data_IF_401677248457
#
_entry.id   IF_401677248457
#
_cell.length_a   1.000
_cell.length_b   1.000
_cell.length_c   1.000
_cell.angle_alpha   90.00
_cell.angle_beta   90.00
_cell.angle_gamma   90.00
#
_symmetry.space_group_name_H-M   'P 1'
#
loop_
_entity.id
_entity.type
_entity.pdbx_description
1 polymer ?
#
# COMPACT_ATOMS: atom_id res chain seq x y z
N UNK A 1 -64.18 -16.71 -23.47
CA UNK A 1 -62.89 -16.88 -23.42
C UNK A 1 -62.14 -16.05 -24.69
N UNK A 2 -61.84 -14.47 -23.85
CA UNK A 2 -61.45 -13.88 -25.15
C UNK A 2 -59.70 -13.58 -25.08
N UNK A 3 -58.77 -13.90 -26.36
CA UNK A 3 -57.52 -13.99 -25.97
C UNK A 3 -57.24 -12.40 -26.54
N UNK A 4 -56.41 -12.07 -25.45
CA UNK A 4 -56.14 -10.29 -25.65
C UNK A 4 -54.97 -10.54 -26.97
N UNK A 5 -55.05 -10.07 -28.08
CA UNK A 5 -54.00 -10.16 -28.95
C UNK A 5 -52.53 -8.86 -28.42
N UNK A 6 -51.55 -9.87 -28.18
CA UNK A 6 -50.11 -9.12 -27.39
C UNK A 6 -49.72 -7.99 -28.91
N UNK A 7 -48.82 -7.69 -28.53
CA UNK A 7 -48.12 -6.62 -29.49
C UNK A 7 -47.66 -6.92 -30.20
N UNK A 8 -47.61 -6.77 -31.71
CA UNK A 8 -46.86 -8.14 -32.94
C UNK A 8 -45.59 -7.59 -32.80
N UNK A 9 -45.06 -8.96 -33.58
CA UNK A 9 -43.73 -9.05 -33.22
C UNK A 9 -42.31 -7.92 -33.97
N UNK A 10 -42.63 -7.09 -35.02
CA UNK A 10 -42.07 -5.44 -35.16
C UNK A 10 -42.68 -4.78 -34.39
N UNK A 11 -43.18 -4.43 -33.42
CA UNK A 11 -43.48 -3.60 -32.28
C UNK A 11 -42.23 -4.03 -31.47
N UNK A 12 -42.09 -5.22 -30.99
CA UNK A 12 -40.99 -6.12 -30.10
C UNK A 12 -40.08 -5.73 -30.66
N UNK A 13 -39.65 -6.20 -31.80
CA UNK A 13 -38.19 -5.82 -32.44
C UNK A 13 -37.98 -4.34 -32.47
N UNK A 14 -39.22 -3.38 -32.70
CA UNK A 14 -38.54 -2.01 -32.44
C UNK A 14 -38.41 -1.45 -31.63
N UNK A 15 -38.54 -1.80 -29.85
CA UNK A 15 -38.59 -1.64 -29.06
C UNK A 15 -36.85 -2.25 -28.62
N UNK A 16 -36.85 -3.91 -29.13
CA UNK A 16 -35.30 -4.04 -28.44
C UNK A 16 -34.56 -3.26 -29.12
N UNK A 17 -34.36 -2.57 -30.45
CA UNK A 17 -33.40 -1.92 -31.19
C UNK A 17 -33.29 -0.61 -30.61
N UNK A 18 -34.68 0.14 -30.40
CA UNK A 18 -34.36 1.65 -29.89
C UNK A 18 -33.77 1.88 -28.58
N UNK A 19 -34.39 0.76 -27.81
CA UNK A 19 -33.81 0.77 -26.17
C UNK A 19 -31.95 1.22 -25.70
N UNK A 20 -31.04 -0.15 -26.33
CA UNK A 20 -29.75 0.55 -26.33
C UNK A 20 -29.39 1.48 -27.05
N UNK A 21 -30.36 1.83 -28.33
CA UNK A 21 -29.58 3.09 -29.04
C UNK A 21 -30.07 4.85 -28.41
N UNK A 22 -31.03 4.55 -27.64
CA UNK A 22 -30.68 5.76 -26.39
C UNK A 22 -30.07 5.61 -25.43
N UNK A 23 -30.30 4.56 -25.24
CA UNK A 23 -28.90 4.46 -23.79
C UNK A 23 -27.82 4.69 -24.04
N UNK A 24 -27.47 4.60 -25.10
CA UNK A 24 -26.22 5.00 -26.06
C UNK A 24 -26.03 6.64 -26.14
N UNK A 25 -26.64 6.64 -26.47
CA UNK A 25 -26.94 8.51 -26.91
C UNK A 25 -27.14 9.58 -26.05
N UNK A 26 -27.57 8.71 -24.66
CA UNK A 26 -27.59 9.43 -23.12
C UNK A 26 -26.80 9.19 -22.39
N UNK A 27 -25.57 8.55 -22.45
CA UNK A 27 -24.38 7.98 -22.45
C UNK A 27 -23.26 9.52 -22.99
N UNK A 28 -23.15 8.80 -24.27
CA UNK A 28 -22.08 9.91 -24.73
C UNK A 28 -22.51 11.21 -24.43
N UNK A 29 -23.79 11.47 -24.28
CA UNK A 29 -24.25 13.20 -24.04
C UNK A 29 -23.58 13.49 -22.47
N UNK A 30 -23.79 12.89 -21.77
CA UNK A 30 -23.32 12.84 -20.24
C UNK A 30 -22.03 12.59 -20.62
N UNK A 31 -21.33 11.95 -20.98
CA UNK A 31 -19.58 11.96 -20.90
C UNK A 31 -19.22 13.37 -21.55
N UNK A 32 -20.25 14.04 -22.32
CA UNK A 32 -19.33 15.05 -22.99
C UNK A 32 -19.74 16.46 -22.40
N UNK A 33 -21.03 16.67 -21.65
CA UNK A 33 -21.38 17.41 -20.38
C UNK A 33 -20.15 17.65 -18.87
N UNK A 34 -19.59 16.55 -18.99
CA UNK A 34 -18.31 15.82 -18.08
C UNK A 34 -16.93 16.24 -18.77
N UNK A 35 -16.95 15.91 -19.78
CA UNK A 35 -16.05 16.37 -21.02
C UNK A 35 -15.13 17.86 -20.69
N UNK A 36 -16.30 18.97 -20.24
CA UNK A 36 -15.36 20.33 -20.33
C UNK A 36 -14.40 20.50 -19.36
N UNK A 37 -13.49 20.28 -18.76
CA UNK A 37 -12.34 20.26 -18.61
C UNK A 37 -12.20 22.26 -19.01
N UNK A 38 -11.84 22.86 -18.13
CA UNK A 38 -11.71 24.39 -17.91
C UNK A 38 -10.73 24.28 -18.99
N UNK A 39 -10.78 25.21 -20.13
CA UNK A 39 -9.47 25.19 -20.55
C UNK A 39 -8.27 26.39 -20.17
N UNK A 40 -7.95 25.28 -19.74
CA UNK A 40 -6.32 25.81 -19.45
C UNK A 40 -5.90 27.11 -20.24
N UNK A 41 -5.82 28.25 -19.86
CA UNK A 41 -5.18 29.11 -20.42
C UNK A 41 -3.74 28.94 -21.29
N UNK A 42 -3.65 28.90 -22.79
CA UNK A 42 -2.58 28.58 -23.43
C UNK A 42 -1.86 29.64 -22.95
N UNK A 43 -0.68 29.29 -21.98
CA UNK A 43 0.03 30.40 -21.67
C UNK A 43 0.92 30.87 -23.19
N UNK A 44 0.92 32.00 -23.21
CA UNK A 44 1.36 32.48 -25.07
C UNK A 44 3.21 32.10 -24.29
N UNK A 45 3.80 31.17 -24.90
CA UNK A 45 5.00 30.95 -24.94
C UNK A 45 5.94 31.60 -25.09
N UNK A 46 6.09 32.72 -24.22
CA UNK A 46 6.90 34.05 -24.44
C UNK A 46 8.51 33.62 -24.03
N UNK A 47 9.26 32.55 -24.84
CA UNK A 47 10.45 32.70 -24.66
C UNK A 47 10.64 31.47 -26.32
N UNK A 48 11.12 31.80 -27.28
CA UNK A 48 11.93 30.97 -28.25
C UNK A 48 13.08 30.43 -28.13
N UNK A 49 13.24 29.71 -27.03
CA UNK A 49 14.45 28.60 -26.97
C UNK A 49 14.58 27.89 -27.93
N UNK A 50 15.24 27.56 -28.59
CA UNK A 50 15.69 27.08 -29.74
C UNK A 50 14.94 25.18 -29.38
N UNK A 51 14.22 24.99 -29.96
CA UNK A 51 13.81 23.65 -29.96
C UNK A 51 14.60 22.98 -30.51
N UNK A 52 15.43 22.77 -29.98
CA UNK A 52 16.67 21.81 -30.12
C UNK A 52 15.95 20.16 -30.29
N UNK A 53 15.59 20.11 -31.59
CA UNK A 53 15.05 19.02 -32.59
C UNK A 53 15.68 17.61 -32.06
N UNK A 54 15.55 17.09 -31.51
CA UNK A 54 15.73 15.56 -30.93
C UNK A 54 16.61 15.30 -31.91
N UNK A 55 17.94 14.65 -31.88
CA UNK A 55 18.76 14.63 -32.84
C UNK A 55 18.28 12.93 -33.97
N UNK A 56 17.81 12.10 -33.35
CA UNK A 56 16.66 10.98 -33.89
C UNK A 56 15.30 11.72 -34.62
N UNK A 57 15.17 11.08 -35.63
CA UNK A 57 14.21 10.98 -36.69
C UNK A 57 12.89 10.47 -35.64
N UNK A 58 11.63 11.13 -35.56
CA UNK A 58 10.20 9.98 -35.18
C UNK A 58 10.36 8.80 -35.31
N UNK A 59 10.68 8.40 -36.90
CA UNK A 59 10.34 7.72 -37.40
C UNK A 59 11.35 6.43 -37.11
N UNK A 60 12.80 6.88 -36.62
CA UNK A 60 13.89 5.56 -36.24
C UNK A 60 13.62 5.51 -34.82
N UNK A 61 14.18 3.56 -35.44
CA UNK A 61 14.05 2.65 -34.65
C UNK A 61 15.12 3.06 -33.08
N UNK A 62 16.01 3.87 -33.57
CA UNK A 62 16.93 3.94 -32.15
C UNK A 62 15.42 4.84 -30.62
N UNK A 63 14.64 4.99 -31.46
CA UNK A 63 13.16 5.54 -30.09
C UNK A 63 12.46 4.62 -29.77
N UNK A 64 12.59 3.18 -30.51
CA UNK A 64 12.19 2.40 -29.83
C UNK A 64 12.94 1.38 -29.16
N UNK A 65 14.38 1.48 -29.15
CA UNK A 65 15.42 0.84 -28.49
C UNK A 65 14.99 0.55 -26.87
N UNK A 66 14.61 1.65 -26.40
CA UNK A 66 14.51 1.23 -25.02
C UNK A 66 13.47 0.13 -24.80
N UNK A 67 12.15 0.31 -25.38
CA UNK A 67 11.08 -0.64 -25.18
C UNK A 67 11.12 -2.07 -25.72
N UNK A 68 12.47 -2.03 -26.96
CA UNK A 68 12.79 -3.46 -27.27
C UNK A 68 13.34 -3.94 -26.26
N UNK A 69 14.49 -3.04 -26.09
CA UNK A 69 15.31 -3.33 -24.64
C UNK A 69 14.69 -4.07 -23.74
N UNK A 70 13.82 -2.93 -22.69
CA UNK A 70 12.62 -3.57 -21.80
C UNK A 70 11.63 -4.70 -22.48
N UNK A 71 11.48 -5.11 -23.08
CA UNK A 71 10.43 -6.45 -23.65
C UNK A 71 11.55 -7.67 -23.72
N UNK A 72 12.45 -7.63 -24.78
CA UNK A 72 13.82 -8.75 -24.07
C UNK A 72 14.56 -8.73 -23.03
N UNK A 73 14.55 -7.99 -21.95
CA UNK A 73 15.06 -8.19 -20.42
C UNK A 73 13.51 -8.40 -19.66
N UNK A 74 12.56 -8.53 -20.22
CA UNK A 74 11.64 -8.70 -19.74
C UNK A 74 11.26 -10.67 -19.82
N UNK A 75 11.36 -10.75 -21.20
CA UNK A 75 11.52 -12.48 -21.45
C UNK A 75 12.56 -13.17 -20.52
N UNK A 76 13.72 -12.52 -20.38
CA UNK A 76 14.45 -13.33 -20.01
C UNK A 76 14.31 -13.28 -18.51
N UNK A 77 13.78 -12.25 -17.93
CA UNK A 77 13.20 -12.39 -16.38
C UNK A 77 12.33 -13.36 -16.17
N UNK A 78 11.45 -13.64 -17.08
CA UNK A 78 10.13 -14.23 -16.97
C UNK A 78 10.92 -15.69 -16.81
N UNK A 79 11.93 -15.63 -18.23
CA UNK A 79 12.24 -17.33 -17.99
C UNK A 79 13.21 -17.80 -16.63
N UNK A 80 14.13 -16.77 -16.19
CA UNK A 80 14.77 -16.95 -14.80
C UNK A 80 13.59 -17.56 -13.57
N UNK A 81 12.75 -16.54 -13.97
CA UNK A 81 11.18 -16.82 -12.26
C UNK A 81 11.01 -18.14 -12.81
N UNK A 82 10.60 -18.86 -14.24
CA UNK A 82 10.08 -19.67 -14.77
C UNK A 82 10.63 -21.15 -13.84
N UNK A 83 11.94 -20.81 -14.04
CA UNK A 83 13.18 -22.18 -14.14
C UNK A 83 13.04 -22.43 -12.46
N UNK A 84 13.26 -20.96 -11.11
CA UNK A 84 13.24 -20.51 -10.02
C UNK A 84 11.95 -20.81 -9.69
N UNK A 85 10.52 -20.76 -9.96
CA UNK A 85 9.56 -21.24 -9.63
C UNK A 85 9.33 -22.69 -9.64
N UNK A 86 10.54 -23.44 -10.88
CA UNK A 86 9.79 -25.08 -10.70
C UNK A 86 10.87 -25.42 -10.00
N UNK A 87 11.71 -24.76 -9.41
CA UNK A 87 12.74 -25.24 -8.42
C UNK A 87 12.62 -25.10 -6.68
N UNK A 88 11.01 -24.68 -6.65
CA UNK A 88 10.51 -24.31 -5.35
C UNK A 88 9.77 -25.50 -4.76
N UNK A 89 9.36 -26.02 -3.58
CA UNK A 89 8.61 -26.88 -3.20
C UNK A 89 7.18 -26.39 -3.52
N UNK A 90 5.95 -27.15 -3.60
CA UNK A 90 4.44 -27.02 -4.22
C UNK A 90 4.16 -26.14 -2.80
N UNK A 91 4.46 -26.27 -2.12
CA UNK A 91 3.99 -25.41 -0.95
C UNK A 91 4.53 -23.91 -0.97
N UNK A 92 5.49 -23.57 -1.63
CA UNK A 92 5.59 -22.68 -2.26
C UNK A 92 4.90 -21.56 -2.58
N UNK A 93 4.95 -20.40 -3.02
CA UNK A 93 4.56 -19.38 -3.69
C UNK A 93 5.14 -18.43 -4.26
N UNK A 94 5.47 -17.80 -5.32
CA UNK A 94 6.35 -16.84 -5.63
C UNK A 94 5.40 -15.68 -7.25
N UNK A 95 5.23 -14.20 -6.64
CA UNK A 95 4.72 -13.51 -7.30
C UNK A 95 5.65 -12.04 -7.37
N UNK A 96 6.02 -11.87 -8.48
CA UNK A 96 6.65 -10.74 -8.96
C UNK A 96 6.35 -10.09 -9.60
N UNK A 97 6.47 -8.58 -9.32
CA UNK A 97 5.91 -7.24 -9.78
C UNK A 97 7.03 -6.39 -10.38
N UNK A 98 7.20 -5.71 -11.46
CA UNK A 98 7.88 -4.87 -11.39
C UNK A 98 7.23 -3.41 -11.94
N UNK A 99 7.64 -1.86 -11.10
CA UNK A 99 6.42 -1.16 -11.38
C UNK A 99 5.04 -0.71 -10.89
N UNK A 100 4.27 -1.79 -10.64
CA UNK A 100 3.47 -1.89 -9.72
C UNK A 100 2.43 -2.97 -11.21
N UNK A 101 3.41 -3.15 -12.22
CA UNK A 101 2.52 -4.21 -13.03
C UNK A 101 3.23 -5.53 -12.59
N UNK A 102 2.64 -6.62 -12.63
CA UNK A 102 2.72 -8.27 -12.23
C UNK A 102 3.01 -8.97 -13.12
N UNK A 103 3.97 -9.43 -13.67
CA UNK A 103 5.67 -10.11 -14.30
C UNK A 103 5.37 -11.42 -14.42
N UNK A 104 4.73 -12.30 -12.99
CA UNK A 104 4.53 -13.70 -12.87
C UNK A 104 3.90 -14.30 -11.58
N UNK A 105 3.51 -14.88 -11.73
CA UNK A 105 2.80 -15.87 -10.49
C UNK A 105 2.69 -17.12 -10.51
N UNK A 106 3.37 -17.66 -9.69
CA UNK A 106 3.37 -19.31 -9.55
C UNK A 106 3.12 -19.79 -7.84
N UNK A 107 3.10 -21.48 -7.80
CA UNK A 107 3.22 -22.35 -7.04
C UNK A 107 1.23 -22.15 -6.19
N UNK A 108 1.49 -22.16 -5.09
CA UNK A 108 0.44 -22.74 -4.25
C UNK A 108 -0.31 -21.29 -3.87
N UNK A 109 -1.66 -20.91 -3.31
CA UNK A 109 -2.81 -19.67 -3.37
C UNK A 109 -1.89 -19.20 -2.50
N UNK A 110 -1.94 -20.03 -1.18
CA UNK A 110 -1.74 -19.55 0.31
C UNK A 110 -0.48 -20.27 0.98
N UNK A 111 0.15 -19.48 1.77
CA UNK A 111 1.15 -20.25 2.36
C UNK A 111 1.06 -19.53 3.97
N UNK A 112 2.27 -19.98 4.78
CA UNK A 112 2.53 -19.66 6.28
C UNK A 112 3.15 -18.61 6.30
N UNK A 113 3.24 -17.51 6.43
CA UNK A 113 4.04 -16.63 6.04
C UNK A 113 5.11 -16.07 7.57
N UNK A 114 5.02 -17.02 8.79
CA UNK A 114 6.15 -16.63 9.32
C UNK A 114 6.10 -15.94 9.91
N UNK A 115 7.43 -15.26 10.15
CA UNK A 115 8.04 -13.26 10.50
C UNK A 115 7.71 -12.23 9.14
N UNK A 116 7.43 -12.95 8.16
CA UNK A 116 7.00 -12.04 7.05
C UNK A 116 5.44 -11.56 7.14
N UNK A 117 4.93 -12.46 7.91
CA UNK A 117 3.63 -11.62 9.02
C UNK A 117 3.89 -10.03 9.18
N UNK A 118 5.14 -9.93 9.74
CA UNK A 118 5.81 -8.65 10.25
C UNK A 118 5.69 -7.63 9.47
N UNK A 119 5.45 -7.52 8.18
CA UNK A 119 5.30 -6.45 6.97
C UNK A 119 4.04 -6.05 7.08
N UNK A 120 3.34 -6.94 7.60
CA UNK A 120 1.72 -6.34 7.47
C UNK A 120 0.98 -5.66 8.49
N UNK A 121 1.93 -5.89 9.88
CA UNK A 121 1.76 -5.90 11.14
C UNK A 121 2.61 -4.17 10.62
N UNK A 122 4.05 -4.45 10.30
CA UNK A 122 4.66 -2.65 10.65
C UNK A 122 3.70 -1.83 9.34
N UNK A 123 2.94 -2.40 8.53
CA UNK A 123 2.35 -1.77 7.35
C UNK A 123 1.38 -0.74 8.00
N UNK A 124 0.68 -1.75 8.86
CA UNK A 124 -0.52 -1.44 9.49
C UNK A 124 -0.79 -0.16 11.00
N UNK A 125 0.39 -0.56 11.31
CA UNK A 125 1.43 0.10 12.95
C UNK A 125 1.64 1.72 12.31
N UNK A 126 2.00 1.89 10.66
CA UNK A 126 2.35 3.01 10.31
C UNK A 126 1.10 3.68 10.10
N UNK A 127 0.44 2.93 9.46
CA UNK A 127 -0.49 4.10 8.65
C UNK A 127 -1.55 3.83 10.04
N UNK A 128 -1.76 3.35 11.15
CA UNK A 128 -2.82 3.80 12.07
C UNK A 128 -2.28 4.38 12.90
N UNK A 129 -0.64 4.13 13.49
CA UNK A 129 0.18 5.15 15.02
C UNK A 129 0.98 6.23 14.56
N UNK A 130 0.84 6.18 12.41
CA UNK A 130 1.57 7.09 12.37
C UNK A 130 3.37 7.04 13.12
N UNK A 131 4.48 7.20 12.05
CA UNK A 131 6.24 7.06 12.13
C UNK A 131 6.47 7.85 13.43
N UNK A 132 5.85 9.17 13.77
CA UNK A 132 6.08 9.47 15.06
C UNK A 132 5.25 8.90 16.47
N UNK A 133 4.74 8.17 16.19
CA UNK A 133 4.33 7.04 17.38
C UNK A 133 4.86 6.64 18.70
N UNK A 134 4.98 7.15 19.89
CA UNK A 134 5.48 6.79 21.09
C UNK A 134 4.77 6.21 22.19
N UNK A 135 4.77 5.29 22.86
CA UNK A 135 4.25 4.46 23.63
C UNK A 135 4.08 5.42 25.27
N UNK A 136 3.32 5.49 25.53
CA UNK A 136 2.75 5.88 27.02
C UNK A 136 2.75 4.88 28.24
N UNK A 137 3.80 4.91 29.02
CA UNK A 137 3.71 4.61 30.29
C UNK A 137 3.75 5.93 31.90
N UNK A 138 3.25 5.23 32.27
CA UNK A 138 2.67 6.21 33.48
C UNK A 138 2.66 5.38 35.11
N UNK A 139 3.15 6.06 36.05
CA UNK A 139 3.21 5.75 37.64
C UNK A 139 2.00 6.58 37.96
N UNK A 140 1.00 6.03 38.53
CA UNK A 140 -0.29 7.01 39.16
C UNK A 140 -0.43 6.10 40.38
N UNK A 141 -0.75 7.10 41.53
CA UNK A 141 -1.03 6.72 43.02
C UNK A 141 -1.39 8.14 43.44
N UNK A 142 -1.46 8.08 44.91
CA UNK A 142 -1.12 9.47 45.86
C UNK A 142 -0.10 9.79 46.36
N UNK A 143 -0.09 11.37 46.40
CA UNK A 143 1.44 11.95 47.00
C UNK A 143 2.07 10.89 47.80
N UNK A 144 3.49 11.09 47.82
CA UNK A 144 3.89 10.49 49.23
C UNK A 144 3.67 11.82 49.73
N UNK A 145 3.97 11.26 51.70
CA UNK A 145 3.69 11.95 52.56
C UNK A 145 5.02 11.43 53.64
N UNK A 146 6.08 12.21 54.03
CA UNK A 146 7.26 11.67 54.18
C UNK A 146 7.88 10.38 54.10
N UNK A 147 7.93 10.46 52.77
CA UNK A 147 8.57 8.74 52.44
C UNK A 147 7.60 7.93 52.38
N UNK A 148 6.50 7.84 52.85
CA UNK A 148 4.73 6.66 52.52
C UNK A 148 4.23 7.38 51.56
N UNK A 149 3.33 6.56 50.92
CA UNK A 149 2.42 6.61 50.18
C UNK A 149 1.35 5.72 50.65
N UNK A 150 0.18 6.66 50.79
CA UNK A 150 -1.16 6.04 51.73
C UNK A 150 -1.71 5.43 50.55
N UNK A 151 -2.05 4.51 50.14
CA UNK A 151 -2.78 3.92 49.49
C UNK A 151 -1.77 3.18 47.88
N UNK A 152 -2.70 2.37 46.99
CA UNK A 152 -1.78 1.85 46.05
C UNK A 152 -1.14 2.50 45.23
N UNK A 153 -0.18 2.79 44.52
CA UNK A 153 0.45 3.20 43.31
C UNK A 153 0.22 1.99 42.09
N UNK A 154 0.17 2.26 41.30
CA UNK A 154 -0.11 1.59 40.02
C UNK A 154 0.73 2.16 38.72
N UNK A 155 1.39 1.06 38.38
CA UNK A 155 2.45 1.06 36.80
C UNK A 155 0.57 0.83 35.57
N UNK A 156 0.55 1.85 34.66
CA UNK A 156 -0.20 1.75 33.71
C UNK A 156 0.87 1.86 32.52
N UNK A 157 0.93 0.80 31.91
CA UNK A 157 1.64 0.32 30.46
C UNK A 157 1.03 0.71 29.43
N UNK A 158 2.03 1.23 28.64
CA UNK A 158 1.13 1.96 27.16
C UNK A 158 1.66 0.97 25.98
N UNK A 159 2.18 -0.07 26.51
CA UNK A 159 2.57 -0.85 25.38
C UNK A 159 4.17 -0.82 24.82
N UNK A 160 5.01 -0.03 25.60
CA UNK A 160 6.71 0.41 25.30
C UNK A 160 7.47 -0.92 25.38
N UNK A 161 7.55 -1.65 23.71
CA UNK A 161 8.35 -2.85 23.84
C UNK A 161 9.65 -2.73 24.36
N UNK A 162 10.44 -1.61 24.75
CA UNK A 162 11.67 -1.04 25.33
C UNK A 162 11.61 -0.65 26.74
N UNK A 163 10.88 -0.82 27.00
CA UNK A 163 10.47 -0.27 28.81
C UNK A 163 11.47 -1.80 29.83
N UNK A 164 12.82 -1.26 30.45
CA UNK A 164 13.44 -2.09 30.94
C UNK A 164 13.84 -1.68 32.17
N UNK A 165 14.55 -2.07 33.48
CA UNK A 165 14.95 -1.60 33.94
C UNK A 165 16.83 -1.49 33.91
N UNK A 166 17.49 -0.14 34.53
CA UNK A 166 18.60 0.10 34.03
C UNK A 166 19.95 -1.18 34.49
N UNK A 167 19.60 -2.09 35.05
CA UNK A 167 20.10 -3.48 35.25
C UNK A 167 20.52 -3.73 34.20
N UNK A 168 19.45 -4.19 33.19
CA UNK A 168 19.09 -5.61 32.70
C UNK A 168 20.00 -4.78 31.29
N UNK A 169 20.31 -4.35 30.76
CA UNK A 169 20.55 -4.24 29.58
C UNK A 169 22.10 -4.44 30.16
N UNK A 170 22.77 -4.29 31.28
CA UNK A 170 24.16 -4.69 31.48
C UNK A 170 24.17 -6.01 32.23
N UNK A 171 23.05 -7.00 32.14
CA UNK A 171 22.68 -7.95 33.14
C UNK A 171 23.53 -9.34 32.46
N UNK A 172 24.36 -9.45 30.78
CA UNK A 172 24.78 -10.08 30.03
C UNK A 172 23.61 -11.43 29.81
N UNK A 173 22.40 -11.41 30.20
CA UNK A 173 21.52 -12.48 30.04
C UNK A 173 21.05 -12.36 28.45
N UNK A 174 20.82 -11.19 27.70
CA UNK A 174 20.49 -11.48 26.08
C UNK A 174 21.66 -11.80 25.05
N UNK A 175 21.15 -12.56 24.29
CA UNK A 175 21.92 -13.33 23.56
C UNK A 175 22.54 -12.01 22.11
N UNK A 176 22.20 -10.74 22.23
CA UNK A 176 21.99 -9.46 21.43
C UNK A 176 22.15 -8.83 22.43
N UNK A 177 22.88 -7.36 22.30
CA UNK A 177 22.84 -6.43 22.61
C UNK A 177 21.64 -5.38 23.42
N UNK A 178 20.83 -4.69 24.10
CA UNK A 178 19.96 -4.64 24.75
C UNK A 178 20.06 -2.80 23.67
N UNK A 179 19.05 -2.11 23.30
CA UNK A 179 19.66 -0.66 22.49
C UNK A 179 18.31 -0.12 22.65
N UNK A 180 18.40 1.65 22.99
CA UNK A 180 16.96 2.17 22.86
C UNK A 180 16.27 1.84 23.91
N UNK A 181 16.58 1.10 25.51
CA UNK A 181 15.56 0.90 26.22
C UNK A 181 15.41 1.81 26.91
N UNK A 182 14.17 2.05 27.40
CA UNK A 182 13.19 2.66 28.18
C UNK A 182 13.32 2.80 29.55
N UNK A 183 13.82 3.46 30.79
CA UNK A 183 14.71 3.13 31.99
C UNK A 183 13.18 3.13 32.45
N UNK A 184 12.71 2.05 33.45
CA UNK A 184 11.74 1.86 34.52
C UNK A 184 12.05 2.24 35.46
N UNK A 185 13.75 2.69 36.03
CA UNK A 185 13.72 3.06 37.12
C UNK A 185 13.25 4.80 37.63
N UNK A 186 13.36 5.25 36.42
CA UNK A 186 12.87 7.22 35.91
C UNK A 186 11.69 7.12 36.33
N UNK A 187 10.86 5.71 36.40
CA UNK A 187 9.04 5.83 36.61
C UNK A 187 9.04 6.19 38.37
N UNK A 188 10.13 5.27 39.00
CA UNK A 188 10.20 4.80 39.82
C UNK A 188 10.65 6.06 40.87
N UNK A 189 12.05 6.50 40.43
CA UNK A 189 12.17 7.77 40.96
C UNK A 189 11.04 9.10 40.97
N UNK A 190 9.96 9.13 40.04
CA UNK A 190 9.28 10.13 40.03
C UNK A 190 8.15 10.19 40.90
N UNK A 191 8.28 8.99 41.82
CA UNK A 191 6.98 8.62 42.94
C UNK A 191 7.57 9.01 43.97
N UNK A 192 9.41 9.00 44.21
CA UNK A 192 10.02 9.60 45.59
C UNK A 192 9.93 11.15 45.28
N UNK A 193 9.73 11.89 44.39
CA UNK A 193 9.91 13.31 44.12
C UNK A 193 8.55 13.98 44.57
#
# INVERSE_FOLDING_TARGET
MSRSAGPGPLIVLGIAAAVPALLLQATASWADGRAQGEPVPVGTIADPRPVTVAPTPVMSMRREAPVLSRRANQDVLIEGLGALAASLPGTSCLAVSVDGVRVMSAGAPSVIPASTQKILVASTALAVLGDQHTFTTRVTGPPPQAGVVDGDIRLVGGGDPLLSSDWYPTSSLDRFPVFNATSLDSLADAVLA
#
